data_IF_120285030571
#
_entry.id   IF_120285030571
#
_cell.length_a   1.000
_cell.length_b   1.000
_cell.length_c   1.000
_cell.angle_alpha   90.00
_cell.angle_beta   90.00
_cell.angle_gamma   90.00
#
_symmetry.space_group_name_H-M   'P 1'
#
loop_
_entity.id
_entity.type
_entity.pdbx_description
1 polymer ?
#
# COMPACT_ATOMS: atom_id res chain seq x y z
N UNK A 1 9.50 -20.98 4.42
CA UNK A 1 8.64 -20.21 4.43
C UNK A 1 7.06 -20.50 3.90
N UNK A 2 6.07 -20.52 4.72
CA UNK A 2 4.63 -21.17 4.26
C UNK A 2 3.95 -19.91 3.58
N UNK A 3 4.01 -20.32 2.14
CA UNK A 3 3.40 -19.39 1.29
C UNK A 3 1.73 -19.62 1.06
N UNK A 4 0.72 -19.19 0.58
CA UNK A 4 -0.82 -19.26 0.43
C UNK A 4 -0.46 -18.49 -1.30
N UNK A 5 -0.78 -19.41 -2.30
CA UNK A 5 -1.58 -19.07 -3.19
C UNK A 5 -2.75 -18.28 -3.32
N UNK A 6 -2.54 -17.19 -3.49
CA UNK A 6 -3.49 -15.95 -3.81
C UNK A 6 -4.45 -16.01 -4.66
N UNK A 7 -4.35 -16.88 -5.66
CA UNK A 7 -5.96 -17.12 -6.09
C UNK A 7 -7.15 -18.12 -5.64
N UNK A 8 -6.36 -19.36 -4.67
CA UNK A 8 -6.75 -19.82 -3.94
C UNK A 8 -7.59 -19.40 -2.45
N UNK A 9 -6.21 -18.80 -2.06
CA UNK A 9 -7.26 -17.33 -1.03
C UNK A 9 -8.56 -16.64 -1.64
N UNK A 10 -8.29 -16.14 -2.69
CA UNK A 10 -9.31 -15.28 -3.12
C UNK A 10 -11.22 -16.02 -3.13
N UNK A 11 -11.03 -17.29 -3.51
CA UNK A 11 -11.85 -18.24 -4.19
C UNK A 11 -12.31 -18.72 -2.36
N UNK A 12 -12.02 -18.95 -1.76
CA UNK A 12 -11.69 -19.37 -0.22
C UNK A 12 -12.35 -18.35 0.47
N UNK A 13 -12.15 -16.75 0.34
CA UNK A 13 -12.71 -15.34 0.86
C UNK A 13 -14.06 -15.72 0.70
N UNK A 14 -14.06 -16.11 -0.37
CA UNK A 14 -15.66 -15.07 -1.17
C UNK A 14 -16.52 -15.89 -0.09
N UNK A 15 -15.96 -17.27 -0.04
CA UNK A 15 -16.98 -18.31 0.60
C UNK A 15 -17.17 -18.42 2.12
N UNK A 16 -16.13 -17.82 2.61
CA UNK A 16 -15.73 -17.80 4.10
C UNK A 16 -15.98 -16.32 5.08
N UNK A 17 -15.91 -15.24 4.07
CA UNK A 17 -15.86 -13.82 4.68
C UNK A 17 -17.25 -12.97 5.62
N UNK A 18 -18.07 -14.00 5.38
CA UNK A 18 -19.14 -13.09 6.02
C UNK A 18 -19.25 -12.94 7.89
N UNK A 19 -18.34 -12.14 7.84
CA UNK A 19 -18.10 -11.27 9.52
C UNK A 19 -16.85 -13.01 9.79
N UNK A 20 -16.20 -13.74 9.13
CA UNK A 20 -15.27 -14.34 9.63
C UNK A 20 -13.52 -13.59 9.43
N UNK A 21 -13.52 -12.47 8.94
CA UNK A 21 -12.02 -11.87 8.90
C UNK A 21 -12.33 -10.58 9.64
N UNK A 22 -10.94 -10.28 10.64
CA UNK A 22 -10.67 -8.91 10.70
C UNK A 22 -9.43 -8.42 9.85
N UNK A 23 -9.43 -7.36 9.61
CA UNK A 23 -8.22 -6.87 8.57
C UNK A 23 -7.21 -5.74 9.57
N UNK A 24 -5.90 -6.07 9.48
CA UNK A 24 -4.95 -5.43 9.88
C UNK A 24 -4.15 -4.38 8.91
N UNK A 25 -3.74 -3.21 9.44
CA UNK A 25 -3.20 -2.26 8.71
C UNK A 25 -1.93 -1.79 8.67
N UNK A 26 -1.00 -1.88 8.01
CA UNK A 26 0.63 -1.11 8.95
C UNK A 26 0.35 -0.08 7.43
N UNK A 27 1.98 1.28 7.65
CA UNK A 27 1.38 2.02 6.99
C UNK A 27 1.87 2.09 5.60
N UNK A 28 1.92 0.56 5.06
CA UNK A 28 2.21 0.21 3.53
C UNK A 28 0.96 0.48 3.15
N UNK A 29 -0.13 0.27 3.95
CA UNK A 29 -1.52 0.33 3.14
C UNK A 29 -1.77 2.10 2.28
N UNK A 30 -0.78 3.30 3.24
CA UNK A 30 -1.44 4.50 3.04
C UNK A 30 -0.15 5.46 2.07
N UNK A 31 0.33 4.35 1.45
CA UNK A 31 1.36 4.98 0.36
C UNK A 31 0.69 5.43 -0.99
N UNK A 32 -0.52 4.40 -1.25
CA UNK A 32 -0.86 4.74 -2.25
C UNK A 32 -1.79 6.33 -2.13
N UNK A 33 -2.39 6.54 -0.91
CA UNK A 33 -2.81 7.78 -0.48
C UNK A 33 -1.69 8.77 -0.72
N UNK A 34 -0.86 8.77 -0.65
CA UNK A 34 0.63 9.83 -0.79
C UNK A 34 1.07 9.80 0.66
N UNK A 35 0.93 9.12 1.18
CA UNK A 35 1.42 9.40 3.07
C UNK A 35 3.02 7.88 2.60
N UNK A 36 4.00 8.31 3.44
CA UNK A 36 4.78 8.04 3.47
C UNK A 36 5.30 6.84 4.54
N UNK A 37 5.99 5.60 4.08
CA UNK A 37 5.82 4.27 5.13
C UNK A 37 6.95 5.25 6.36
N UNK A 38 7.01 4.34 7.33
CA UNK A 38 7.33 4.65 8.47
C UNK A 38 8.96 4.39 8.17
N UNK A 39 9.66 4.00 6.62
CA UNK A 39 11.03 3.49 6.82
C UNK A 39 11.46 4.85 5.71
N UNK A 40 10.58 5.59 5.07
CA UNK A 40 10.79 6.37 4.32
C UNK A 40 10.85 7.58 5.13
N UNK A 41 10.10 8.06 5.85
CA UNK A 41 10.28 9.03 7.63
C UNK A 41 11.22 9.01 8.17
N UNK A 42 12.24 7.73 8.21
CA UNK A 42 13.22 7.52 9.09
C UNK A 42 14.48 8.33 8.39
N UNK A 43 14.36 8.00 6.70
CA UNK A 43 15.62 8.95 6.39
C UNK A 43 15.36 10.28 5.94
N UNK A 44 14.09 10.54 6.20
CA UNK A 44 13.43 12.01 5.99
C UNK A 44 13.93 12.48 7.51
N UNK A 45 13.66 12.22 8.48
CA UNK A 45 14.01 12.61 9.74
C UNK A 45 15.92 12.58 9.60
N UNK A 46 16.67 11.68 9.15
CA UNK A 46 17.67 11.44 9.26
C UNK A 46 18.60 13.04 8.21
N UNK A 47 18.17 13.04 7.24
CA UNK A 47 18.22 14.00 6.08
C UNK A 47 18.52 15.27 6.77
N UNK A 48 16.82 15.38 7.78
CA UNK A 48 16.31 16.73 8.21
C UNK A 48 17.90 16.74 9.63
N UNK A 49 18.14 16.34 10.35
CA UNK A 49 19.09 16.42 11.12
C UNK A 49 20.65 16.50 10.88
N UNK A 50 20.39 15.97 9.82
CA UNK A 50 22.29 16.21 8.93
C UNK A 50 22.03 17.77 8.43
N UNK A 51 21.05 17.78 7.70
CA UNK A 51 20.79 19.41 7.19
C UNK A 51 21.15 20.54 8.38
N UNK A 52 20.02 20.23 9.34
CA UNK A 52 19.95 21.51 10.64
C UNK A 52 21.53 21.09 11.31
N UNK A 53 22.34 20.42 11.14
CA UNK A 53 23.42 20.57 11.73
C UNK A 53 25.00 21.00 11.09
N UNK A 54 24.30 21.35 9.40
CA UNK A 54 24.79 21.67 8.49
C UNK A 54 25.81 20.85 8.19
N UNK A 55 25.61 19.54 8.29
CA UNK A 55 26.70 18.19 7.89
C UNK A 55 26.16 18.23 6.44
N UNK A 56 25.05 18.40 5.71
CA UNK A 56 25.14 17.83 4.39
C UNK A 56 24.39 19.26 4.01
N UNK A 57 24.31 19.47 2.89
CA UNK A 57 23.06 20.37 2.25
C UNK A 57 21.89 19.89 1.89
N UNK A 58 20.26 20.25 3.00
CA UNK A 58 19.43 18.76 2.77
C UNK A 58 19.00 19.58 1.24
N UNK A 59 18.81 20.52 0.97
CA UNK A 59 18.47 20.92 -0.84
C UNK A 59 19.56 19.78 -2.06
N UNK A 60 20.50 19.37 -1.69
CA UNK A 60 21.34 18.56 -2.80
C UNK A 60 20.69 16.99 -2.38
N UNK A 61 20.54 16.40 -1.54
CA UNK A 61 20.01 15.42 -0.76
C UNK A 61 18.31 15.17 -0.54
N UNK A 62 17.81 16.05 -1.30
CA UNK A 62 16.01 16.32 -1.02
C UNK A 62 15.79 15.02 -1.77
N UNK A 63 16.41 14.34 -2.37
CA UNK A 63 16.15 13.24 -3.84
C UNK A 63 16.68 12.02 -2.79
N UNK A 64 15.57 11.33 -1.79
CA UNK A 64 15.64 9.83 -1.15
C UNK A 64 15.92 8.91 -1.88
N UNK A 65 15.15 8.92 -3.20
CA UNK A 65 15.43 7.66 -3.95
C UNK A 65 16.35 6.90 -4.57
N UNK A 66 17.63 8.29 -4.80
CA UNK A 66 19.22 8.23 -5.24
C UNK A 66 20.16 7.15 -4.03
N UNK A 67 20.20 6.03 -4.12
CA UNK A 67 20.85 4.87 -3.48
C UNK A 67 22.07 5.73 -3.00
N UNK A 68 23.00 6.54 -3.68
CA UNK A 68 24.26 7.84 -3.18
C UNK A 68 24.23 8.23 -2.03
N UNK A 69 22.47 8.96 -2.34
CA UNK A 69 22.00 10.13 -1.46
C UNK A 69 21.96 9.41 0.18
N UNK A 70 21.54 7.85 0.17
CA UNK A 70 21.04 7.34 1.12
C UNK A 70 22.21 6.57 1.93
N UNK A 71 23.59 6.10 1.09
CA UNK A 71 24.43 5.61 1.12
C UNK A 71 25.38 6.93 2.44
N UNK A 72 25.49 8.05 1.86
CA UNK A 72 26.21 8.84 2.54
C UNK A 72 25.68 9.50 3.82
N UNK A 73 23.77 9.16 3.95
CA UNK A 73 22.96 9.95 4.80
C UNK A 73 23.27 8.57 6.02
N UNK A 74 23.80 7.45 5.40
CA UNK A 74 23.48 6.25 6.38
C UNK A 74 25.24 6.18 6.98
N UNK A 75 26.36 6.28 6.52
CA UNK A 75 27.50 6.70 7.20
C UNK A 75 27.98 7.26 8.24
N UNK A 76 26.50 8.61 8.86
CA UNK A 76 26.71 9.03 9.23
C UNK A 76 25.84 8.42 10.93
N UNK A 77 24.92 7.36 10.79
CA UNK A 77 24.00 6.74 11.80
C UNK A 77 24.62 5.79 11.89
N UNK A 78 25.76 4.53 11.11
CA UNK A 78 26.22 3.31 11.16
C UNK A 78 26.01 2.63 12.79
N UNK A 79 26.99 3.89 13.76
CA UNK A 79 27.30 3.61 14.98
C UNK A 79 25.62 3.48 15.91
N UNK A 80 25.06 4.88 15.65
CA UNK A 80 23.51 4.84 16.16
C UNK A 80 22.64 3.75 15.82
N UNK A 81 22.70 3.50 14.78
CA UNK A 81 21.52 2.66 13.96
C UNK A 81 21.48 1.39 14.71
N UNK A 82 22.59 0.99 15.22
CA UNK A 82 23.03 -0.23 15.94
C UNK A 82 22.56 -0.64 16.61
N UNK A 83 22.26 0.58 17.68
CA UNK A 83 21.90 0.43 19.05
C UNK A 83 20.24 0.88 19.41
N UNK A 84 19.80 0.90 18.33
CA UNK A 84 18.29 1.45 18.44
C UNK A 84 17.44 0.20 18.00
N UNK A 85 16.58 0.12 18.60
CA UNK A 85 15.61 -1.19 18.25
C UNK A 85 14.47 -0.85 17.24
N UNK A 86 14.16 0.44 17.52
CA UNK A 86 12.62 1.38 16.59
C UNK A 86 13.46 2.96 16.18
N UNK A 87 13.67 2.19 14.84
CA UNK A 87 14.54 3.27 14.06
C UNK A 87 13.39 4.56 14.22
N UNK A 88 11.99 4.52 13.57
CA UNK A 88 11.17 5.44 13.52
C UNK A 88 11.16 6.35 15.00
N UNK A 89 10.95 5.93 16.06
CA UNK A 89 10.53 6.09 17.36
C UNK A 89 11.54 7.29 17.39
N UNK A 90 12.61 6.76 17.55
CA UNK A 90 13.65 7.36 18.00
C UNK A 90 14.36 8.35 16.83
N UNK A 91 14.37 8.65 15.78
CA UNK A 91 14.68 9.18 14.71
C UNK A 91 13.30 10.58 14.78
N UNK A 92 12.20 10.16 14.82
CA UNK A 92 11.40 10.90 15.12
C UNK A 92 11.02 11.86 16.10
N UNK A 93 11.54 11.58 17.28
CA UNK A 93 11.84 12.11 18.47
C UNK A 93 12.83 13.11 18.59
N UNK A 94 14.03 12.31 17.62
CA UNK A 94 15.07 13.05 17.73
C UNK A 94 15.19 14.00 17.02
N UNK A 95 14.47 13.95 15.97
CA UNK A 95 14.20 15.05 15.01
C UNK A 95 12.95 16.15 15.51
N UNK A 96 12.19 15.92 16.39
CA UNK A 96 10.75 17.08 16.60
C UNK A 96 11.23 16.29 18.35
N UNK A 97 11.91 17.00 19.23
CA UNK A 97 11.78 16.72 20.94
C UNK A 97 10.17 17.30 21.48
N UNK A 98 10.30 18.01 20.76
CA UNK A 98 8.54 18.42 21.26
C UNK A 98 7.01 17.94 20.96
N UNK A 99 6.19 17.26 21.77
CA UNK A 99 5.19 16.49 21.52
C UNK A 99 4.64 17.42 20.50
N UNK A 100 3.92 18.78 20.98
CA UNK A 100 3.13 20.04 20.21
C UNK A 100 4.10 19.59 18.48
N UNK A 101 5.05 19.87 18.49
CA UNK A 101 5.73 19.92 16.91
C UNK A 101 5.74 18.46 16.17
N UNK A 102 5.71 17.06 16.75
CA UNK A 102 5.72 15.92 16.27
C UNK A 102 4.00 15.85 16.36
N UNK A 103 3.19 16.03 16.60
CA UNK A 103 1.59 16.04 15.98
C UNK A 103 1.20 16.99 15.11
N UNK A 104 2.12 18.52 14.79
CA UNK A 104 1.84 18.88 14.17
C UNK A 104 2.62 18.68 12.54
N UNK A 105 3.89 17.86 12.72
CA UNK A 105 4.00 16.94 11.56
C UNK A 105 3.13 16.31 11.26
N UNK A 106 2.78 15.11 11.90
CA UNK A 106 1.47 14.11 11.53
C UNK A 106 0.64 14.92 11.32
N UNK A 107 -0.17 15.79 11.46
CA UNK A 107 -1.48 16.68 11.27
C UNK A 107 -1.07 17.17 9.87
N UNK A 108 0.21 17.73 9.53
CA UNK A 108 0.53 18.29 7.79
C UNK A 108 0.76 16.52 6.85
N UNK A 109 1.24 15.67 7.32
CA UNK A 109 1.11 14.23 6.74
C UNK A 109 -0.12 14.24 6.36
N UNK A 110 -0.99 14.09 6.58
CA UNK A 110 -2.28 13.18 6.93
C UNK A 110 -3.70 14.61 6.42
N UNK A 111 -3.15 16.05 6.62
CA UNK A 111 -4.63 16.96 6.18
C UNK A 111 -5.21 16.71 5.21
N UNK A 112 -4.36 17.02 3.62
CA UNK A 112 -4.84 16.39 2.66
C UNK A 112 -5.44 15.66 1.86
N UNK A 113 -4.75 14.22 2.31
CA UNK A 113 -4.75 13.04 1.63
C UNK A 113 -6.25 12.63 1.52
N UNK A 114 -5.86 12.17 0.62
CA UNK A 114 -7.57 11.53 0.09
C UNK A 114 -7.31 10.12 -0.19
N UNK A 115 -8.50 9.08 0.79
CA UNK A 115 -8.24 7.57 0.39
C UNK A 115 -7.83 6.92 -0.90
N UNK A 116 -7.11 6.06 -0.86
CA UNK A 116 -7.07 5.25 -2.45
C UNK A 116 -8.07 4.46 -2.92
N UNK A 117 -8.27 4.21 -4.14
CA UNK A 117 -9.03 2.55 -3.87
C UNK A 117 -8.82 1.73 -3.35
N UNK A 118 -7.74 1.72 -2.53
CA UNK A 118 -7.83 -0.01 -1.27
C UNK A 118 -8.58 0.48 -0.49
N UNK A 119 -8.65 1.75 0.33
CA UNK A 119 -9.27 1.63 1.25
C UNK A 119 -10.84 2.45 0.84
N UNK A 120 -11.46 2.25 0.07
CA UNK A 120 -12.61 2.42 -0.80
C UNK A 120 -13.17 1.39 -1.04
N UNK A 121 -12.24 0.52 -1.66
CA UNK A 121 -12.86 -1.21 -1.39
C UNK A 121 -12.74 -1.61 -0.17
N UNK A 122 -11.92 -1.40 0.46
CA UNK A 122 -12.07 -2.22 2.36
C UNK A 122 -13.46 -1.02 2.92
N UNK A 123 -13.48 -0.42 2.39
CA UNK A 123 -14.86 0.63 2.94
C UNK A 123 -16.17 -0.22 2.85
N UNK A 124 -16.14 -0.84 1.11
CA UNK A 124 -17.36 -1.99 1.17
C UNK A 124 -17.38 -2.91 1.73
N UNK A 125 -16.30 -3.60 1.80
CA UNK A 125 -15.56 -4.79 2.17
C UNK A 125 -16.73 -4.79 3.64
N UNK A 126 -16.17 -3.64 4.58
CA UNK A 126 -16.58 -3.67 5.54
C UNK A 126 -18.48 -3.17 6.09
N UNK A 127 -18.89 -2.52 4.86
CA UNK A 127 -20.26 -2.27 4.80
C UNK A 127 -20.92 -3.82 4.27
N UNK A 128 -20.13 -4.16 3.76
CA UNK A 128 -20.61 -5.90 2.95
C UNK A 128 -20.28 -7.26 3.64
N UNK A 129 -20.30 -6.57 5.15
CA UNK A 129 -19.99 -7.37 6.46
C UNK A 129 -18.56 -8.51 5.68
N UNK A 130 -17.86 -8.51 5.45
CA UNK A 130 -16.87 -9.36 4.72
C UNK A 130 -15.51 -9.04 5.56
N UNK A 131 -15.39 -7.95 5.94
CA UNK A 131 -14.20 -7.66 7.18
C UNK A 131 -15.15 -7.22 8.24
N UNK A 132 -15.18 -8.30 9.51
CA UNK A 132 -15.56 -7.04 10.51
C UNK A 132 -14.69 -6.16 11.19
N UNK A 133 -13.78 -5.92 11.77
CA UNK A 133 -12.76 -4.93 12.48
C UNK A 133 -11.53 -4.55 11.68
N UNK A 134 -11.23 -3.52 11.68
CA UNK A 134 -10.41 -3.09 10.93
C UNK A 134 -9.36 -2.89 12.22
N UNK A 135 -7.59 -3.28 12.39
CA UNK A 135 -7.10 -3.26 13.30
C UNK A 135 -5.82 -2.25 12.70
N UNK A 136 -5.58 -1.32 12.96
CA UNK A 136 -4.41 -0.49 12.48
C UNK A 136 -3.27 0.21 13.47
N UNK A 137 -2.03 0.41 13.33
CA UNK A 137 -0.73 1.39 14.00
C UNK A 137 -1.19 2.60 13.36
N UNK A 138 -1.56 2.57 12.22
CA UNK A 138 -1.56 4.07 11.68
C UNK A 138 -2.46 5.05 12.12
N UNK A 139 -1.79 6.16 12.01
CA UNK A 139 -2.07 7.29 12.68
C UNK A 139 -3.46 8.11 11.69
N UNK A 140 -3.50 7.96 10.55
CA UNK A 140 -4.40 8.63 9.20
C UNK A 140 -5.44 8.54 9.44
N UNK A 141 -6.26 8.91 8.74
CA UNK A 141 -7.70 8.70 9.14
C UNK A 141 -8.77 8.54 7.90
N UNK A 142 -7.63 7.80 6.82
CA UNK A 142 -8.19 7.25 5.66
C UNK A 142 -9.33 6.43 5.43
N UNK A 143 -9.27 5.76 6.60
CA UNK A 143 -10.85 4.72 6.36
C UNK A 143 -12.17 5.30 6.72
N UNK A 144 -11.62 5.83 7.56
CA UNK A 144 -13.06 6.45 8.25
C UNK A 144 -13.48 7.61 6.84
N UNK A 145 -12.00 8.08 5.80
CA UNK A 145 -12.99 9.09 5.10
C UNK A 145 -13.50 8.75 4.02
N UNK A 146 -13.05 7.25 3.98
CA UNK A 146 -13.51 6.55 2.86
C UNK A 146 -14.98 5.97 3.08
N UNK A 147 -15.32 5.80 4.14
CA UNK A 147 -16.22 5.40 4.80
C UNK A 147 -17.88 6.90 4.29
N UNK A 148 -16.68 7.66 5.03
CA UNK A 148 -17.63 8.66 4.60
C UNK A 148 -17.85 9.39 3.41
N UNK A 149 -16.93 9.32 2.42
CA UNK A 149 -16.97 9.33 1.16
C UNK A 149 -17.92 8.44 0.23
N UNK A 150 -18.13 7.29 0.82
CA UNK A 150 -18.96 5.97 -0.21
C UNK A 150 -20.04 6.27 0.44
N UNK A 151 -21.08 7.58 1.35
CA UNK A 151 -21.85 7.18 2.39
C UNK A 151 -21.91 6.45 2.86
N UNK A 152 -21.37 5.58 3.69
CA UNK A 152 -21.63 4.20 4.52
C UNK A 152 -22.24 4.63 5.31
N UNK A 153 -22.49 3.61 6.63
CA UNK A 153 -22.72 4.03 7.82
C UNK A 153 -21.39 4.71 8.74
N UNK A 154 -21.80 5.00 9.89
CA UNK A 154 -21.04 5.77 10.65
C UNK A 154 -19.67 4.78 10.85
N UNK A 155 -18.58 4.67 11.25
CA UNK A 155 -17.47 3.73 11.41
C UNK A 155 -17.61 4.69 13.10
N UNK A 156 -17.28 3.63 13.25
CA UNK A 156 -16.97 3.48 15.14
C UNK A 156 -15.13 3.67 14.65
N UNK A 157 -14.42 4.60 15.57
CA UNK A 157 -13.01 4.82 15.79
C UNK A 157 -13.04 4.22 17.35
N UNK A 158 -11.96 3.66 17.74
CA UNK A 158 -11.76 3.24 18.99
C UNK A 158 -9.53 3.57 18.97
N UNK A 159 -9.59 4.08 19.90
CA UNK A 159 -8.18 4.48 20.09
C UNK A 159 -8.15 4.14 21.62
N UNK A 160 -6.38 4.44 22.26
CA UNK A 160 -6.47 4.74 22.96
C UNK A 160 -6.56 5.47 24.53
N UNK A 161 -6.93 6.77 23.60
CA UNK A 161 -7.28 7.72 24.02
C UNK A 161 -8.93 7.82 24.20
N UNK A 162 -9.82 6.83 23.94
CA UNK A 162 -11.43 6.95 23.54
C UNK A 162 -11.97 5.30 24.31
N UNK A 163 -10.24 4.14 24.57
CA UNK A 163 -11.03 3.11 24.85
C UNK A 163 -11.66 2.58 25.99
N UNK A 164 -12.13 3.81 27.07
CA UNK A 164 -13.08 3.66 28.19
C UNK A 164 -14.66 3.19 27.28
N UNK A 165 -14.31 3.19 25.98
CA UNK A 165 -15.90 2.89 25.45
C UNK A 165 -15.88 1.42 24.84
N UNK A 166 -14.47 0.71 24.91
CA UNK A 166 -14.42 -0.46 24.34
C UNK A 166 -15.32 -1.44 25.23
N UNK A 167 -15.91 -1.38 26.26
CA UNK A 167 -16.66 -2.44 26.96
C UNK A 167 -18.15 -2.24 25.92
N UNK A 168 -18.18 -1.51 25.15
CA UNK A 168 -19.88 -1.53 24.60
C UNK A 168 -19.46 -1.26 23.09
N UNK A 169 -18.59 -2.21 22.41
CA UNK A 169 -18.55 -2.45 20.90
C UNK A 169 -19.96 -2.98 20.45
N UNK A 170 -20.72 -1.53 19.66
CA UNK A 170 -21.69 -2.26 18.88
C UNK A 170 -21.28 -3.12 17.70
N UNK A 171 -21.54 -4.55 17.67
CA UNK A 171 -21.21 -5.48 16.21
C UNK A 171 -21.59 -5.06 14.89
N UNK A 172 -22.65 -4.13 15.15
CA UNK A 172 -23.55 -3.90 13.75
C UNK A 172 -22.83 -2.62 13.03
N UNK A 173 -21.87 -1.78 13.71
CA UNK A 173 -21.27 -0.60 13.30
C UNK A 173 -19.94 -0.87 13.09
N UNK A 174 -19.42 -0.76 12.01
CA UNK A 174 -18.02 -0.87 11.29
C UNK A 174 -17.36 -0.30 12.32
N UNK A 175 -16.21 -0.98 12.51
CA UNK A 175 -14.88 -0.59 13.92
C UNK A 175 -13.71 -0.23 13.22
N UNK A 176 -13.18 0.55 13.42
CA UNK A 176 -11.75 1.07 13.36
C UNK A 176 -10.98 0.73 14.97
N UNK A 177 -9.64 0.48 15.16
CA UNK A 177 -9.10 0.33 16.19
C UNK A 177 -7.45 0.85 15.93
N UNK A 178 -7.72 1.76 16.40
CA UNK A 178 -6.04 2.52 16.53
C UNK A 178 -5.24 1.85 17.18
N UNK A 179 -4.18 1.13 17.25
CA UNK A 179 -3.60 0.51 18.56
C UNK A 179 -2.11 1.48 19.24
N UNK A 180 -2.18 2.60 18.35
CA UNK A 180 -0.69 3.66 18.97
C UNK A 180 -1.77 4.85 18.86
N UNK A 181 -2.72 5.22 18.96
CA UNK A 181 -3.86 6.70 18.87
C UNK A 181 -3.94 7.42 17.63
N UNK A 182 -4.85 7.89 17.80
CA UNK A 182 -5.43 8.96 16.70
C UNK A 182 -4.49 10.24 16.87
N UNK A 183 -3.76 10.90 15.33
CA UNK A 183 -2.99 11.77 15.36
C UNK A 183 -3.80 13.45 16.06
N UNK A 184 -5.36 12.82 15.77
CA UNK A 184 -6.66 14.20 16.37
C UNK A 184 -6.58 14.40 17.67
N UNK A 185 -6.34 13.27 18.21
CA UNK A 185 -6.20 13.61 20.02
C UNK A 185 -5.01 13.36 20.70
N UNK A 186 -4.85 14.72 21.29
CA UNK A 186 -3.69 14.64 22.44
C UNK A 186 -4.26 13.89 23.51
N UNK A 187 -2.97 13.09 23.98
CA UNK A 187 -3.02 12.52 25.37
C UNK A 187 -2.68 13.46 25.92
N UNK A 188 -3.74 14.60 26.18
CA UNK A 188 -3.24 15.92 27.17
C UNK A 188 -4.05 15.86 28.46
N UNK A 189 -4.65 14.45 28.58
CA UNK A 189 -5.10 14.02 30.24
C UNK A 189 -5.48 12.87 30.49
N UNK A 190 -4.61 12.25 29.92
CA UNK A 190 -4.32 10.74 31.10
C UNK A 190 -2.90 10.50 31.22
N UNK A 191 -3.09 10.26 32.34
CA UNK A 191 -1.46 9.89 33.24
C UNK A 191 -1.09 8.83 32.56
N UNK A 192 0.39 8.58 32.22
CA UNK A 192 1.43 7.15 31.68
C UNK A 192 0.56 5.94 32.29
N UNK A 193 0.27 5.92 33.15
CA UNK A 193 -0.35 4.36 33.50
C UNK A 193 -1.80 3.95 33.21
N UNK A 194 -2.33 5.17 33.18
CA UNK A 194 -4.05 5.11 31.94
C UNK A 194 -4.18 5.06 30.58
N UNK A 195 -3.22 5.34 30.22
CA UNK A 195 -2.76 5.23 28.80
C UNK A 195 -2.04 3.40 28.65
N UNK A 196 -1.27 3.14 29.22
CA UNK A 196 -0.59 1.86 29.54
C UNK A 196 -1.89 1.15 29.49
N UNK A 197 -3.04 1.02 30.66
CA UNK A 197 -4.08 0.64 30.87
C UNK A 197 -5.19 0.34 30.09
N UNK A 198 -5.21 1.30 28.95
CA UNK A 198 -6.20 1.32 28.18
C UNK A 198 -4.98 0.55 26.65
N UNK A 199 -4.34 0.56 26.14
CA UNK A 199 -3.44 0.18 25.22
C UNK A 199 -3.38 -1.56 25.34
N UNK A 200 -2.93 -2.01 26.74
CA UNK A 200 -3.42 -3.37 27.40
C UNK A 200 -4.76 -3.94 27.37
N UNK A 201 -5.84 -3.03 27.46
CA UNK A 201 -6.92 -3.28 27.00
C UNK A 201 -7.52 -3.76 25.51
N UNK A 202 -7.06 -2.87 25.07
CA UNK A 202 -7.19 -3.11 23.05
C UNK A 202 -6.46 -3.79 23.18
N UNK A 203 -5.21 -4.66 23.47
CA UNK A 203 -4.06 -6.00 23.18
C UNK A 203 -5.44 -6.82 23.58
N UNK A 204 -5.87 -7.00 24.91
CA UNK A 204 -6.69 -8.05 25.29
C UNK A 204 -7.75 -8.28 24.13
N UNK A 205 -8.94 -6.57 24.03
CA UNK A 205 -9.40 -6.95 22.87
C UNK A 205 -9.27 -7.75 21.09
N UNK A 206 -7.97 -7.70 21.47
CA UNK A 206 -7.39 -8.02 19.91
C UNK A 206 -7.38 -9.73 20.05
N UNK A 207 -6.85 -9.95 20.91
CA UNK A 207 -6.48 -11.60 21.52
C UNK A 207 -8.05 -12.16 21.49
N UNK A 208 -9.06 -11.43 21.92
CA UNK A 208 -10.14 -12.00 22.15
C UNK A 208 -10.83 -12.17 20.73
N UNK A 209 -10.80 -11.14 19.80
CA UNK A 209 -10.92 -11.54 18.92
C UNK A 209 -10.75 -12.28 17.65
N UNK A 210 -9.37 -12.65 18.05
CA UNK A 210 -8.34 -13.64 16.95
C UNK A 210 -8.58 -15.02 17.34
N UNK A 211 -9.82 -15.15 18.91
CA UNK A 211 -10.36 -16.75 18.92
C UNK A 211 -11.82 -16.39 17.65
N UNK A 212 -11.82 -16.15 17.47
CA UNK A 212 -13.49 -15.90 16.69
C UNK A 212 -13.44 -15.54 14.95
N UNK A 213 -12.28 -15.15 14.55
CA UNK A 213 -11.86 -14.80 12.89
C UNK A 213 -10.18 -15.26 12.79
N UNK A 214 -10.46 -14.86 11.62
CA UNK A 214 -8.94 -14.66 10.60
C UNK A 214 -8.87 -13.35 10.66
N UNK A 215 -7.62 -13.36 10.24
CA UNK A 215 -6.65 -12.05 10.19
C UNK A 215 -5.83 -11.79 8.69
N UNK A 216 -6.47 -10.43 8.00
CA UNK A 216 -5.47 -10.26 7.25
C UNK A 216 -4.81 -9.20 7.14
N UNK A 217 -3.15 -9.39 7.36
CA UNK A 217 -2.27 -8.43 7.38
C UNK A 217 -1.80 -7.67 6.21
N UNK A 218 -2.20 -6.64 5.83
CA UNK A 218 -1.43 -5.96 4.66
C UNK A 218 -1.02 -4.49 4.84
N UNK A 219 0.01 -4.18 4.29
CA UNK A 219 0.62 -3.10 4.27
C UNK A 219 1.70 -2.65 5.90
N UNK A 220 1.94 -4.02 6.69
CA UNK A 220 2.42 -4.13 8.18
C UNK A 220 3.90 -4.76 7.83
N UNK A 221 4.83 -4.45 8.34
CA UNK A 221 6.29 -4.86 8.19
C UNK A 221 6.38 -6.22 9.07
N UNK A 222 5.94 -5.81 10.16
CA UNK A 222 6.40 -6.43 11.43
C UNK A 222 7.11 -5.91 12.10
N UNK A 223 7.73 -4.64 12.49
CA UNK A 223 8.38 -3.75 13.30
C UNK A 223 8.20 -3.60 14.45
N UNK A 224 6.82 -3.67 14.87
CA UNK A 224 6.25 -3.22 16.19
C UNK A 224 6.46 -4.12 16.92
N UNK A 225 7.10 -3.77 18.65
CA UNK A 225 7.83 -5.14 18.98
C UNK A 225 6.72 -5.30 19.96
N UNK A 226 5.38 -4.36 20.31
CA UNK A 226 4.19 -4.61 21.26
C UNK A 226 2.91 -4.89 20.03
N UNK A 227 3.34 -4.94 19.07
CA UNK A 227 1.62 -6.04 18.17
C UNK A 227 2.49 -7.27 18.17
N UNK A 228 3.72 -7.20 17.66
CA UNK A 228 4.32 -8.80 17.35
C UNK A 228 4.14 -9.19 18.95
N UNK A 229 4.32 -8.66 20.29
CA UNK A 229 3.87 -9.40 21.71
C UNK A 229 2.50 -10.13 21.84
N UNK A 230 1.59 -9.39 21.06
CA UNK A 230 0.21 -9.60 21.11
C UNK A 230 0.11 -10.50 20.50
N UNK A 231 0.51 -10.31 19.08
CA UNK A 231 0.20 -11.40 17.89
C UNK A 231 0.67 -12.69 18.82
N UNK A 232 1.63 -12.72 19.12
CA UNK A 232 2.11 -14.11 19.90
C UNK A 232 1.27 -14.98 21.23
N UNK A 233 1.51 -13.73 21.89
CA UNK A 233 -0.33 -13.96 22.96
C UNK A 233 -1.47 -14.46 22.49
N UNK A 234 -1.72 -14.23 21.36
CA UNK A 234 -2.91 -14.72 20.64
C UNK A 234 -2.71 -16.39 20.54
N UNK A 235 -1.69 -16.40 19.77
CA UNK A 235 -1.35 -17.87 19.35
C UNK A 235 -1.00 -18.78 20.42
N UNK A 236 -1.36 -17.99 21.79
CA UNK A 236 -1.19 -18.65 23.00
C UNK A 236 -3.02 -19.53 23.20
N UNK A 237 -3.67 -18.78 22.55
CA UNK A 237 -5.15 -19.40 22.90
C UNK A 237 -5.57 -20.80 21.79
N UNK A 238 -6.33 -21.58 22.45
CA UNK A 238 -6.77 -22.29 21.22
C UNK A 238 -6.92 -22.07 20.44
N UNK A 239 -7.12 -22.59 19.35
CA UNK A 239 -7.92 -22.29 18.02
C UNK A 239 -8.14 -20.33 17.59
N UNK A 240 -6.66 -19.97 17.69
CA UNK A 240 -6.31 -19.10 17.49
C UNK A 240 -6.08 -18.70 15.94
N UNK A 241 -7.13 -17.45 15.35
CA UNK A 241 -7.03 -17.26 13.67
C UNK A 241 -8.18 -18.28 13.01
N UNK A 242 -9.45 -18.60 13.50
CA UNK A 242 -9.70 -20.25 12.81
C UNK A 242 -10.07 -20.20 11.38
N UNK A 243 -9.69 -18.99 10.96
CA UNK A 243 -10.20 -18.93 9.49
C UNK A 243 -8.30 -18.49 9.01
N UNK A 244 -7.75 -18.55 9.51
CA UNK A 244 -6.08 -18.38 9.72
C UNK A 244 -5.54 -16.45 9.50
N UNK A 245 -4.22 -16.94 9.92
CA UNK A 245 -3.72 -15.88 9.71
C UNK A 245 -2.57 -15.26 8.02
N UNK A 246 -3.22 -14.41 7.63
CA UNK A 246 -2.85 -14.36 6.20
C UNK A 246 -1.86 -13.35 6.16
N UNK A 247 -0.11 -13.32 6.37
CA UNK A 247 0.20 -11.84 6.26
C UNK A 247 0.84 -11.73 4.74
N UNK A 248 0.09 -10.56 4.14
CA UNK A 248 0.27 -10.11 2.74
C UNK A 248 1.30 -9.13 2.96
N UNK A 249 2.52 -9.52 1.80
CA UNK A 249 3.98 -9.21 1.57
C UNK A 249 3.91 -8.70 0.13
N UNK A 250 4.68 -7.72 -0.77
CA UNK A 250 5.25 -7.49 -1.77
C UNK A 250 6.02 -8.41 -2.13
N UNK A 251 6.61 -8.68 -3.25
CA UNK A 251 7.10 -10.06 -4.48
C UNK A 251 8.30 -9.66 -3.67
N UNK A 252 9.02 -9.19 -3.15
CA UNK A 252 10.67 -8.71 -3.26
C UNK A 252 11.12 -8.25 -2.05
N UNK A 253 9.65 -8.37 -0.83
CA UNK A 253 10.29 -8.46 0.35
C UNK A 253 10.67 -9.85 0.91
N UNK A 254 11.47 -10.20 1.77
CA UNK A 254 11.79 -11.42 2.65
C UNK A 254 11.74 -10.95 4.21
N UNK A 255 10.72 -11.28 4.99
CA UNK A 255 10.45 -11.16 6.21
C UNK A 255 11.24 -11.63 7.42
N UNK A 256 11.13 -11.03 8.25
CA UNK A 256 11.96 -11.08 9.40
C UNK A 256 12.00 -12.55 10.41
N UNK A 257 13.21 -12.72 10.51
CA UNK A 257 13.44 -14.25 11.05
C UNK A 257 12.11 -14.49 11.93
N UNK A 258 11.70 -13.31 13.09
CA UNK A 258 10.81 -13.19 13.80
C UNK A 258 9.48 -13.74 13.43
N UNK A 259 9.05 -12.78 12.70
CA UNK A 259 7.98 -12.75 11.76
C UNK A 259 7.74 -14.59 10.94
N UNK A 260 8.87 -14.85 10.82
CA UNK A 260 8.71 -16.13 9.91
C UNK A 260 8.24 -17.20 10.81
N UNK A 261 8.79 -17.20 12.42
CA UNK A 261 8.38 -17.96 13.11
C UNK A 261 7.53 -18.01 14.32
N UNK A 262 6.84 -16.73 14.10
CA UNK A 262 5.18 -16.22 14.16
C UNK A 262 3.96 -16.83 13.37
N UNK A 263 4.51 -17.22 12.13
CA UNK A 263 4.08 -17.47 10.76
C UNK A 263 3.78 -19.22 11.43
N UNK A 264 4.97 -19.53 11.18
CA UNK A 264 4.97 -20.96 11.06
C UNK A 264 4.39 -21.75 12.46
N UNK A 265 4.21 -20.91 13.68
CA UNK A 265 3.48 -21.09 14.86
C UNK A 265 2.03 -20.99 14.54
N UNK A 266 1.46 -20.45 13.57
CA UNK A 266 0.20 -19.73 13.38
C UNK A 266 0.32 -21.19 12.49
N UNK A 267 0.48 -21.33 11.04
CA UNK A 267 0.33 -22.41 10.54
C UNK A 267 0.44 -23.70 11.43
N UNK A 268 1.35 -24.37 12.39
CA UNK A 268 0.98 -25.19 13.42
C UNK A 268 -0.02 -25.64 13.80
N UNK A 269 -1.03 -24.47 14.01
CA UNK A 269 -2.52 -24.40 14.83
C UNK A 269 -3.41 -24.56 13.92
N UNK A 270 -3.35 -23.84 12.13
CA UNK A 270 -4.16 -23.92 11.39
C UNK A 270 -3.36 -23.95 10.01
N UNK A 271 -3.40 -24.82 9.20
CA UNK A 271 -2.90 -24.52 8.11
C UNK A 271 -3.33 -23.73 7.15
N UNK A 272 -4.46 -22.53 7.30
CA UNK A 272 -4.21 -21.82 6.23
C UNK A 272 -3.97 -20.43 6.65
N UNK A 273 -2.89 -20.63 7.62
CA UNK A 273 -2.06 -19.28 7.79
C UNK A 273 -0.73 -19.80 7.07
N UNK A 274 -0.29 -18.61 6.22
CA UNK A 274 0.70 -18.18 5.44
C UNK A 274 1.09 -16.97 5.32
N UNK A 275 2.15 -16.86 4.52
CA UNK A 275 2.81 -15.31 3.80
C UNK A 275 1.71 -15.88 2.54
N UNK A 276 1.50 -14.72 1.93
CA UNK A 276 0.79 -13.88 0.30
C UNK A 276 1.47 -12.97 0.09
N UNK A 277 1.73 -13.62 -1.40
CA UNK A 277 2.40 -12.29 -2.41
C UNK A 277 1.39 -11.37 -2.72
N UNK A 278 1.63 -10.23 -2.70
CA UNK A 278 0.63 -9.05 -3.33
C UNK A 278 0.83 -8.07 -4.44
N UNK A 279 0.73 -7.56 -5.29
CA UNK A 279 1.29 -6.53 -5.59
C UNK A 279 1.27 -5.15 -5.23
N UNK A 280 0.16 -4.76 -4.59
CA UNK A 280 -0.20 -3.63 -4.01
C UNK A 280 -1.20 -3.51 -2.97
N UNK A 281 -1.25 -2.99 -1.98
CA UNK A 281 -2.42 -2.60 -1.22
C UNK A 281 -4.11 -3.01 -2.40
N UNK A 282 -4.00 -1.76 -3.27
CA UNK A 282 -4.75 -0.85 -3.64
C UNK A 282 -5.42 -2.27 -4.49
N UNK A 283 -4.78 -2.88 -5.29
CA UNK A 283 -5.03 -4.14 -6.28
C UNK A 283 -5.51 -5.32 -5.44
N UNK A 284 -4.67 -5.62 -4.87
CA UNK A 284 -5.57 -6.71 -3.48
C UNK A 284 -6.97 -6.59 -2.98
N UNK A 285 -6.96 -5.60 -2.49
CA UNK A 285 -8.49 -4.93 -2.00
C UNK A 285 -9.90 -4.63 -3.17
N UNK A 286 -8.98 -4.44 -4.20
CA UNK A 286 -10.11 -4.41 -5.55
C UNK A 286 -10.41 -5.81 -6.07
N UNK A 287 -9.01 -6.81 -5.73
CA UNK A 287 -9.73 -8.41 -6.02
C UNK A 287 -10.26 -8.79 -4.76
N UNK A 288 -10.50 -8.68 -3.81
CA UNK A 288 -11.29 -8.83 -2.45
C UNK A 288 -12.74 -8.21 -2.92
N UNK A 289 -12.85 -7.02 -3.55
CA UNK A 289 -13.95 -6.75 -3.96
C UNK A 289 -14.55 -6.96 -4.92
N UNK A 290 -14.14 -7.13 -6.11
CA UNK A 290 -14.22 -8.31 -6.89
C UNK A 290 -14.77 -9.17 -6.64
N UNK A 291 -13.73 -9.96 -5.89
CA UNK A 291 -14.61 -11.90 -5.57
C UNK A 291 -15.54 -11.57 -5.22
N UNK A 292 -15.77 -10.91 -4.23
CA UNK A 292 -17.12 -10.95 -3.25
C UNK A 292 -18.46 -10.17 -3.85
N UNK A 293 -18.61 -10.20 -5.29
CA UNK A 293 -19.21 -9.27 -5.93
C UNK A 293 -20.26 -8.02 -5.17
N UNK A 294 -19.13 -6.91 -4.70
CA UNK A 294 -19.62 -6.25 -4.54
C UNK A 294 -19.72 -4.93 -5.52
N UNK A 295 -21.01 -4.27 -5.43
CA UNK A 295 -20.88 -3.52 -6.00
C UNK A 295 -21.25 -1.80 -5.79
N UNK A 296 -20.18 -0.69 -6.40
CA UNK A 296 -20.48 0.57 -6.03
C UNK A 296 -19.60 1.67 -7.34
N UNK A 297 -20.60 2.67 -7.85
CA UNK A 297 -20.41 3.48 -8.78
C UNK A 297 -19.12 3.81 -8.82
N UNK A 298 -18.81 4.37 -7.75
CA UNK A 298 -17.99 5.54 -7.58
C UNK A 298 -16.54 4.71 -7.52
N UNK A 299 -16.66 3.17 -6.82
CA UNK A 299 -15.64 2.51 -7.00
C UNK A 299 -15.05 1.34 -8.36
N UNK A 300 -16.07 1.46 -9.15
CA UNK A 300 -15.73 0.84 -10.21
C UNK A 300 -15.44 2.20 -11.49
N UNK A 301 -16.19 3.03 -11.40
CA UNK A 301 -15.74 4.28 -11.94
C UNK A 301 -14.51 4.39 -11.52
N UNK A 302 -13.38 5.09 -10.94
CA UNK A 302 -12.21 4.62 -10.43
C UNK A 302 -11.08 3.34 -10.61
N UNK A 303 -12.03 2.25 -10.61
CA UNK A 303 -11.14 0.88 -10.97
C UNK A 303 -10.99 0.82 -12.34
N UNK A 304 -11.58 1.25 -12.99
CA UNK A 304 -11.44 1.38 -14.53
C UNK A 304 -10.79 2.43 -15.54
N UNK A 305 -10.76 3.46 -14.80
CA UNK A 305 -9.66 4.40 -15.41
C UNK A 305 -8.35 3.96 -14.33
N UNK A 306 -7.94 3.63 -13.13
CA UNK A 306 -6.75 3.43 -12.87
C UNK A 306 -6.23 1.53 -13.34
N UNK A 307 -7.16 0.50 -13.55
CA UNK A 307 -6.57 -0.44 -13.92
C UNK A 307 -7.09 -1.09 -14.87
N UNK A 308 -7.95 -0.69 -15.92
CA UNK A 308 -7.74 -0.58 -17.32
C UNK A 308 -6.85 -0.10 -17.86
N UNK A 309 -6.06 0.95 -17.44
CA UNK A 309 -4.79 1.42 -17.99
C UNK A 309 -3.70 0.67 -18.10
N UNK A 310 -3.61 -0.46 -17.00
CA UNK A 310 -2.44 -1.57 -16.80
C UNK A 310 -2.83 -3.06 -17.41
N UNK A 311 -3.82 -2.94 -18.12
CA UNK A 311 -3.40 -4.02 -18.82
C UNK A 311 -2.47 -4.21 -19.72
N UNK A 312 -1.33 -4.46 -19.39
CA UNK A 312 -0.14 -5.00 -20.37
C UNK A 312 -0.80 -6.27 -21.25
N UNK A 313 -1.07 -6.06 -22.40
CA UNK A 313 -0.81 -7.08 -23.11
C UNK A 313 -0.25 -8.12 -23.24
N UNK A 314 -0.10 -8.98 -22.64
CA UNK A 314 0.89 -10.37 -22.22
C UNK A 314 0.41 -11.01 -23.98
N UNK A 315 1.75 -10.13 -24.67
CA UNK A 315 1.94 -10.87 -26.46
C UNK A 315 2.27 -12.59 -26.41
N UNK A 316 1.52 -13.72 -25.58
CA UNK A 316 1.84 -14.92 -26.03
C UNK A 316 2.52 -15.10 -27.55
N UNK A 317 3.65 -15.73 -27.54
CA UNK A 317 3.95 -15.76 -29.14
C UNK A 317 3.23 -17.25 -29.27
N UNK A 318 2.09 -17.40 -29.84
CA UNK A 318 1.70 -18.57 -30.63
C UNK A 318 2.15 -18.34 -31.69
N UNK A 319 3.11 -19.47 -32.00
CA UNK A 319 3.12 -19.68 -33.89
C UNK A 319 2.17 -20.47 -34.32
N UNK A 320 1.49 -20.12 -35.51
CA UNK A 320 0.43 -19.88 -36.22
C UNK A 320 -0.77 -19.08 -36.44
N UNK A 321 -1.35 -18.23 -37.42
CA UNK A 321 -1.94 -17.80 -37.93
C UNK A 321 -2.08 -16.03 -37.09
N UNK A 322 -2.12 -15.71 -38.03
CA UNK A 322 -2.43 -13.94 -37.98
C UNK A 322 -3.83 -13.60 -37.99
N UNK A 323 -4.40 -13.41 -36.28
CA UNK A 323 -5.41 -12.88 -36.41
C UNK A 323 -5.21 -10.89 -36.02
N UNK A 324 -5.74 -10.44 -36.77
CA UNK A 324 -5.37 -8.91 -36.82
C UNK A 324 -5.74 -8.62 -35.24
N UNK A 325 -4.83 -7.65 -34.91
CA UNK A 325 -4.93 -6.54 -33.29
C UNK A 325 -5.60 -5.65 -33.44
N UNK A 326 -6.45 -5.24 -32.68
CA UNK A 326 -7.32 -4.07 -32.70
C UNK A 326 -6.59 -3.53 -31.03
N UNK A 327 -5.68 -2.83 -32.10
CA UNK A 327 -5.27 -1.48 -30.70
C UNK A 327 -5.71 -0.11 -30.92
N UNK A 328 -6.64 -0.04 -30.17
CA UNK A 328 -7.60 1.78 -29.96
C UNK A 328 -7.78 2.03 -30.93
N UNK A 329 -8.55 0.96 -31.85
CA UNK A 329 -8.87 1.28 -33.19
C UNK A 329 -7.72 1.37 -34.78
N UNK A 330 -6.40 1.19 -34.31
CA UNK A 330 -5.91 1.28 -35.27
C UNK A 330 -6.08 0.12 -36.13
N UNK A 331 -5.79 -0.39 -36.93
CA UNK A 331 -6.03 -1.52 -37.72
C UNK A 331 -4.62 -2.03 -38.22
N UNK A 332 -3.55 -2.71 -36.84
CA UNK A 332 -2.38 -3.09 -37.48
C UNK A 332 -2.27 -4.29 -38.28
N UNK A 333 -2.26 -4.47 -39.83
CA UNK A 333 -1.77 -5.73 -40.48
C UNK A 333 -1.06 -6.31 -39.93
N UNK A 334 0.34 -5.80 -39.87
CA UNK A 334 1.79 -6.28 -39.65
C UNK A 334 2.36 -5.40 -38.39
N UNK A 335 2.90 -6.75 -37.50
CA UNK A 335 4.09 -6.05 -36.60
C UNK A 335 5.24 -6.62 -36.91
N UNK A 336 6.53 -5.22 -37.11
CA UNK A 336 7.55 -5.32 -37.63
C UNK A 336 8.33 -5.79 -36.56
N UNK A 337 9.36 -6.74 -36.88
CA UNK A 337 10.47 -8.01 -36.51
C UNK A 337 11.16 -7.11 -35.47
N UNK A 338 11.65 -5.60 -36.01
CA UNK A 338 12.30 -5.29 -35.36
C UNK A 338 11.89 -3.80 -35.37
N UNK A 339 12.61 -3.09 -34.09
CA UNK A 339 12.23 -1.36 -33.96
C UNK A 339 13.29 -0.49 -34.42
N UNK A 340 13.44 0.49 -35.11
CA UNK A 340 14.45 0.87 -35.60
C UNK A 340 14.04 2.65 -34.87
N UNK A 341 14.60 3.56 -34.29
CA UNK A 341 15.18 4.77 -33.58
C UNK A 341 15.79 5.88 -34.66
N UNK A 342 15.15 6.85 -35.17
CA UNK A 342 15.80 7.66 -35.66
C UNK A 342 15.95 8.91 -35.06
N UNK A 343 16.93 9.91 -34.96
CA UNK A 343 17.20 11.06 -34.56
C UNK A 343 17.17 11.96 -35.87
N UNK A 344 15.83 12.95 -36.02
CA UNK A 344 15.93 13.45 -37.43
C UNK A 344 15.36 15.21 -36.58
N UNK A 345 15.91 16.01 -37.57
CA UNK A 345 15.91 17.65 -36.67
C UNK A 345 14.56 17.81 -37.58
N UNK A 346 13.28 18.17 -37.38
CA UNK A 346 11.98 18.76 -37.94
C UNK A 346 12.62 20.21 -38.10
N UNK A 347 12.66 21.05 -38.57
CA UNK A 347 12.62 22.59 -38.60
C UNK A 347 11.73 23.10 -40.04
N UNK A 348 11.10 24.27 -39.25
CA UNK A 348 9.78 25.17 -39.68
C UNK A 348 8.80 25.07 -39.26
N UNK A 349 7.77 26.06 -39.42
CA UNK A 349 6.48 26.38 -38.94
C UNK A 349 5.77 25.49 -39.63
N UNK A 350 4.33 24.49 -38.62
CA UNK A 350 3.46 23.70 -39.22
C UNK A 350 3.86 22.34 -39.23
N UNK A 351 5.58 21.90 -38.57
CA UNK A 351 5.95 20.94 -38.88
C UNK A 351 5.61 19.84 -38.28
N UNK A 352 5.05 19.71 -37.12
CA UNK A 352 3.99 18.54 -36.65
C UNK A 352 2.97 18.01 -37.79
N UNK A 353 2.47 19.06 -38.16
CA UNK A 353 1.12 19.07 -39.48
C UNK A 353 1.59 18.25 -40.77
N UNK A 354 3.09 18.47 -41.05
CA UNK A 354 3.68 17.85 -42.71
C UNK A 354 3.92 16.46 -41.65
N UNK A 355 4.70 15.98 -40.42
CA UNK A 355 4.96 15.08 -40.18
C UNK A 355 3.49 13.93 -40.01
N UNK A 356 2.43 14.16 -39.80
CA UNK A 356 1.20 13.72 -39.64
C UNK A 356 0.98 13.48 -40.78
N UNK A 357 1.02 14.27 -41.65
CA UNK A 357 0.69 13.70 -43.26
C UNK A 357 1.40 12.79 -44.06
N UNK A 358 2.91 12.78 -43.75
CA UNK A 358 3.72 12.23 -43.84
C UNK A 358 3.31 10.85 -43.56
N UNK A 359 3.09 10.13 -41.76
CA UNK A 359 3.08 9.17 -41.55
C UNK A 359 1.59 8.56 -41.51
N UNK A 360 0.89 9.30 -42.13
CA UNK A 360 -0.60 9.08 -42.71
C UNK A 360 -0.86 8.60 -43.69
N UNK A 361 0.00 8.31 -44.48
CA UNK A 361 0.40 7.73 -46.04
C UNK A 361 1.52 6.49 -45.63
N UNK A 362 2.54 6.58 -44.58
CA UNK A 362 3.24 5.67 -44.10
C UNK A 362 2.75 4.46 -43.56
N UNK A 363 3.58 3.21 -43.36
CA UNK A 363 2.89 2.10 -43.11
C UNK A 363 3.70 1.95 -41.83
N UNK A 364 3.83 3.03 -41.45
CA UNK A 364 4.77 3.56 -39.70
C UNK A 364 3.63 3.29 -38.73
N UNK A 365 4.24 2.34 -37.80
CA UNK A 365 3.38 2.02 -36.76
C UNK A 365 2.67 2.98 -35.21
N UNK A 366 3.99 3.24 -34.71
CA UNK A 366 4.07 4.26 -34.51
C UNK A 366 5.30 5.53 -34.25
N UNK A 367 4.88 6.90 -33.67
CA UNK A 367 5.44 7.84 -33.58
C UNK A 367 5.58 8.36 -32.43
N UNK A 368 7.36 8.89 -31.66
CA UNK A 368 7.20 8.98 -30.66
C UNK A 368 7.96 10.36 -30.46
N UNK A 369 7.77 11.61 -30.20
CA UNK A 369 9.12 12.51 -29.68
C UNK A 369 9.09 12.96 -28.66
N UNK A 370 10.57 13.22 -28.44
CA UNK A 370 11.15 13.22 -26.95
C UNK A 370 12.27 14.51 -27.25
N UNK A 371 11.83 15.95 -26.68
CA UNK A 371 12.28 17.07 -27.41
C UNK A 371 12.89 17.21 -28.83
N UNK A 372 13.95 17.06 -29.26
CA UNK A 372 14.62 17.17 -30.75
C UNK A 372 14.75 15.66 -31.59
N UNK A 373 13.91 14.41 -30.57
CA UNK A 373 14.62 13.44 -31.02
C UNK A 373 12.83 12.73 -31.64
N UNK A 374 12.55 11.79 -32.62
CA UNK A 374 11.45 11.52 -33.24
C UNK A 374 11.93 10.28 -33.22
N UNK A 375 11.14 9.38 -32.67
CA UNK A 375 11.72 7.86 -32.57
C UNK A 375 10.12 6.84 -33.47
N UNK A 376 10.39 6.41 -34.41
CA UNK A 376 9.81 5.68 -35.73
C UNK A 376 9.68 4.12 -35.49
N UNK A 377 8.25 3.38 -35.04
CA UNK A 377 8.35 2.32 -35.58
C UNK A 377 7.46 1.89 -36.33
N UNK A 378 8.51 1.12 -37.59
CA UNK A 378 8.19 0.67 -38.43
C UNK A 378 9.00 -0.41 -39.55
N UNK A 379 8.82 -0.42 -41.00
CA UNK A 379 10.03 -1.22 -41.21
C UNK A 379 10.92 -0.39 -41.61
N UNK A 380 12.31 -0.85 -41.87
CA UNK A 380 13.21 -0.28 -41.46
C UNK A 380 13.48 0.40 -42.80
N UNK A 381 13.10 -0.05 -44.12
CA UNK A 381 12.78 0.77 -45.83
C UNK A 381 12.25 2.36 -46.40
N UNK A 382 10.53 1.78 -45.05
CA UNK A 382 9.63 3.45 -44.61
C UNK A 382 10.33 3.95 -43.85
N UNK A 383 10.89 3.31 -42.83
CA UNK A 383 12.06 4.53 -42.00
C UNK A 383 12.74 6.02 -42.63
N UNK A 384 13.43 5.02 -43.25
CA UNK A 384 14.79 5.69 -44.06
C UNK A 384 13.93 6.91 -45.43
N UNK A 385 12.85 6.59 -45.89
CA UNK A 385 12.09 7.53 -46.46
C UNK A 385 11.00 8.73 -45.73
N UNK A 386 11.65 8.83 -44.60
CA UNK A 386 10.68 9.65 -43.78
C UNK A 386 11.61 10.58 -43.53
#
# INVERSE_FOLDING_TARGET
MRRIDKDTFLRSFKVLSNQSFDMFLGAGASISSGIHSGSDLVWQFKRELLSVSGKINGKKFQDLKIESNKKIIQSYFAEEDAKVSNAYSYYFEKCYPDPLVRQEFLSKLVRDKKPSIGFMCLSALVEGKKVNTVWTTNFDDLIEKAITALNFLSCQVVSPDNARTVQNFRIDIPTVVKLHGDFRYDALQNTDAELQQLEENLHNYFIQASTQRGLLVVGYSGGDESVLQTLEKALEKPNAFPKGLIWCIPKDVTPSERLTNLIEKAYSQNQRSGFMVIDSFDYFLHELYTVCELENEQIDSIADERFKQKQVFRLTQNQSNTTPILLNAIKAKYFPKSIFSTKTKINGEGKWKKLREVLQDSNIVAAFSKGETLSLFGNENEIKQV
#
